data_IF_317348489778
#
_entry.id   IF_317348489778
#
_cell.length_a   1.000
_cell.length_b   1.000
_cell.length_c   1.000
_cell.angle_alpha   90.00
_cell.angle_beta   90.00
_cell.angle_gamma   90.00
#
_symmetry.space_group_name_H-M   'P 1'
#
loop_
_entity.id
_entity.type
_entity.pdbx_description
1 polymer ?
#
# COMPACT_ATOMS: atom_id res chain seq x y z
N UNK A 1 10.92 11.90 13.92
CA UNK A 1 11.67 12.14 12.43
C UNK A 1 12.15 11.13 11.84
N UNK A 2 12.12 10.69 10.43
CA UNK A 2 12.89 9.53 9.95
C UNK A 2 14.67 9.99 9.50
N UNK A 3 15.18 9.54 10.05
CA UNK A 3 16.48 10.18 10.22
C UNK A 3 17.53 9.09 8.83
N UNK A 4 17.48 9.09 7.46
CA UNK A 4 18.52 7.85 6.71
C UNK A 4 19.33 9.37 6.03
N UNK A 5 20.37 8.63 5.87
CA UNK A 5 21.15 9.27 4.62
C UNK A 5 21.23 9.19 2.92
N UNK A 6 22.08 9.51 2.43
CA UNK A 6 22.32 8.72 1.17
C UNK A 6 22.81 7.15 0.91
N UNK A 7 23.94 6.98 1.76
CA UNK A 7 24.28 5.46 1.94
C UNK A 7 22.80 4.34 2.16
N UNK A 8 21.62 4.99 3.04
CA UNK A 8 20.48 4.62 3.54
C UNK A 8 19.69 4.19 2.15
N UNK A 9 19.08 5.60 1.57
CA UNK A 9 19.26 5.83 0.49
C UNK A 9 19.27 4.91 -0.58
N UNK A 10 20.63 4.40 -1.44
CA UNK A 10 21.15 4.22 -1.94
C UNK A 10 20.84 2.51 -1.83
N UNK A 11 21.17 1.89 -0.74
CA UNK A 11 20.85 0.86 -0.17
C UNK A 11 19.39 0.44 -0.24
N UNK A 12 18.64 0.96 0.01
CA UNK A 12 17.32 0.85 -0.61
C UNK A 12 16.81 0.90 -1.75
N UNK A 13 17.68 1.79 -2.74
CA UNK A 13 17.25 1.57 -4.30
C UNK A 13 17.91 0.21 -4.87
N UNK A 14 19.19 -0.13 -4.33
CA UNK A 14 19.84 -1.36 -4.47
C UNK A 14 18.81 -2.60 -4.29
N UNK A 15 18.17 -2.51 -2.54
CA UNK A 15 16.97 -3.96 -2.44
C UNK A 15 15.75 -3.90 -3.53
N UNK A 16 15.37 -2.14 -3.82
CA UNK A 16 14.13 -2.75 -4.52
C UNK A 16 14.64 -3.10 -5.62
N UNK A 17 15.95 -2.95 -6.12
CA UNK A 17 15.91 -3.99 -7.72
C UNK A 17 15.91 -5.32 -7.29
N UNK A 18 17.04 -5.95 -6.01
CA UNK A 18 16.89 -7.50 -5.94
C UNK A 18 16.94 -7.25 -4.46
N UNK A 19 15.69 -7.22 -3.50
CA UNK A 19 16.12 -7.58 -2.46
C UNK A 19 17.03 -9.11 -1.62
N UNK A 20 17.28 -9.30 -2.38
CA UNK A 20 18.07 -11.28 -2.29
C UNK A 20 19.63 -11.05 -2.82
N UNK A 21 20.00 -9.48 -3.11
CA UNK A 21 21.26 -9.11 -3.16
C UNK A 21 22.30 -9.27 -2.19
N UNK A 22 23.45 -10.35 -2.42
CA UNK A 22 24.19 -10.51 -1.16
C UNK A 22 24.77 -9.32 -0.34
N UNK A 23 25.17 -9.45 0.41
CA UNK A 23 25.74 -8.01 1.35
C UNK A 23 27.26 -7.47 0.96
N UNK A 24 27.81 -8.83 -0.12
CA UNK A 24 28.93 -8.69 -0.78
C UNK A 24 28.64 -8.19 -1.72
N UNK A 25 27.82 -8.06 -2.66
CA UNK A 25 27.55 -7.12 -3.98
C UNK A 25 26.73 -5.99 -3.25
N UNK A 26 26.09 -5.45 -2.33
CA UNK A 26 25.70 -4.27 -1.68
C UNK A 26 26.89 -3.42 -1.51
N UNK A 27 27.89 -4.29 -0.52
CA UNK A 27 28.65 -3.31 -0.44
C UNK A 27 30.07 -3.08 -1.59
N UNK A 28 29.83 -3.68 -1.99
CA UNK A 28 30.72 -3.89 -3.77
C UNK A 28 30.22 -2.36 -4.40
N UNK A 29 29.02 -2.34 -4.97
CA UNK A 29 28.14 -1.67 -5.34
C UNK A 29 27.97 -0.18 -4.48
N UNK A 30 27.85 0.10 -3.37
CA UNK A 30 28.33 1.12 -2.13
C UNK A 30 29.75 1.47 -2.22
N UNK A 31 30.30 0.71 -2.80
CA UNK A 31 31.82 1.08 -2.24
C UNK A 31 32.35 1.06 -0.71
N UNK A 32 31.76 0.39 0.09
CA UNK A 32 31.59 0.20 1.10
C UNK A 32 32.38 -1.03 1.96
N UNK A 33 32.23 -1.68 3.20
CA UNK A 33 31.80 -2.79 4.08
C UNK A 33 31.13 -3.83 4.17
N UNK A 34 31.34 -5.10 4.23
CA UNK A 34 29.83 -5.80 4.58
C UNK A 34 29.81 -5.94 5.55
N UNK A 35 30.24 -5.23 6.86
CA UNK A 35 29.83 -5.10 8.13
C UNK A 35 29.07 -3.57 7.63
N UNK A 36 29.15 -2.67 7.68
CA UNK A 36 28.70 -1.55 7.29
C UNK A 36 27.01 -1.32 6.65
N UNK A 37 27.24 -1.77 5.81
CA UNK A 37 26.04 -2.75 4.85
C UNK A 37 25.36 -3.76 6.13
N UNK A 38 25.25 -4.37 6.16
CA UNK A 38 24.86 -5.45 7.61
C UNK A 38 23.88 -4.33 8.55
N UNK A 39 25.13 -3.91 8.86
CA UNK A 39 24.53 -2.92 9.99
C UNK A 39 23.37 -1.58 9.80
N UNK A 40 23.46 -1.07 8.55
CA UNK A 40 22.71 -0.06 8.01
C UNK A 40 21.01 -0.89 7.70
N UNK A 41 21.28 -2.06 6.94
CA UNK A 41 19.85 -2.87 7.00
C UNK A 41 19.64 -3.10 8.27
N UNK A 42 19.92 -3.53 9.06
CA UNK A 42 19.42 -3.85 10.51
C UNK A 42 18.63 -2.83 11.38
N UNK A 43 19.40 -1.53 11.11
CA UNK A 43 19.36 -0.30 12.01
C UNK A 43 17.26 0.27 11.11
N UNK A 44 17.67 0.19 10.00
CA UNK A 44 16.42 0.45 9.12
C UNK A 44 15.41 -0.41 9.59
N UNK A 45 15.54 -1.77 9.88
CA UNK A 45 14.71 -2.92 9.77
C UNK A 45 13.86 -2.84 11.58
N UNK A 46 15.27 -2.65 12.43
CA UNK A 46 14.70 -2.33 14.09
C UNK A 46 13.80 -1.00 14.11
N UNK A 47 14.13 0.40 13.50
CA UNK A 47 13.54 1.41 13.21
C UNK A 47 12.36 1.72 12.37
N UNK A 48 12.13 0.16 12.12
CA UNK A 48 10.71 0.55 10.67
C UNK A 48 10.88 0.93 9.80
N UNK A 49 11.97 1.93 9.27
CA UNK A 49 11.92 2.16 7.95
C UNK A 49 11.89 1.21 6.85
N UNK A 50 12.28 0.08 6.78
CA UNK A 50 12.25 -1.52 6.06
C UNK A 50 11.36 -2.25 7.00
N UNK A 51 9.72 -2.17 6.47
CA UNK A 51 8.63 -2.59 7.23
C UNK A 51 8.73 -4.72 6.70
N UNK A 52 9.14 -5.15 5.76
CA UNK A 52 8.97 -6.24 5.70
C UNK A 52 9.75 -5.97 4.21
N UNK A 53 9.50 -7.06 3.61
CA UNK A 53 10.35 -8.16 2.47
C UNK A 53 8.94 -8.34 1.57
N UNK A 54 8.76 -8.15 -0.08
CA UNK A 54 7.64 -8.93 -0.45
C UNK A 54 8.25 -9.12 -1.90
N UNK A 55 7.67 -10.42 -2.80
CA UNK A 55 7.68 -10.44 -4.00
C UNK A 55 6.87 -9.74 -5.26
N UNK A 56 7.70 -9.67 -5.93
CA UNK A 56 6.77 -9.06 -7.35
C UNK A 56 6.56 -10.08 -8.57
N UNK A 57 5.50 -10.62 -8.30
CA UNK A 57 5.16 -11.37 -9.50
C UNK A 57 5.07 -11.21 -11.01
N UNK A 58 5.14 -11.95 -12.18
CA UNK A 58 4.41 -11.52 -13.58
C UNK A 58 3.12 -11.69 -13.37
N UNK A 59 2.36 -10.93 -13.98
CA UNK A 59 0.95 -10.74 -13.63
C UNK A 59 0.19 -12.24 -14.32
N UNK A 60 0.28 -13.13 -14.98
CA UNK A 60 0.20 -14.20 -15.48
C UNK A 60 0.53 -15.14 -14.00
N UNK A 61 1.35 -15.28 -12.82
CA UNK A 61 1.26 -16.15 -11.84
C UNK A 61 1.00 -15.20 -10.47
N UNK A 62 0.34 -14.03 -10.71
CA UNK A 62 -0.79 -13.45 -9.45
C UNK A 62 -2.06 -14.07 -9.68
N UNK A 63 -2.54 -14.17 -8.26
CA UNK A 63 -3.76 -14.48 -7.85
C UNK A 63 -5.11 -13.42 -8.86
N UNK A 64 -5.90 -13.76 -9.52
CA UNK A 64 -7.36 -12.71 -10.08
C UNK A 64 -7.81 -12.52 -9.12
N UNK A 65 -7.42 -10.73 -8.88
CA UNK A 65 -8.52 -10.15 -7.75
C UNK A 65 -9.06 -9.05 -8.72
N UNK A 66 -10.27 -9.03 -8.41
CA UNK A 66 -10.82 -7.52 -8.81
C UNK A 66 -10.87 -6.25 -8.01
N UNK A 67 -10.26 -5.48 -8.53
CA UNK A 67 -9.82 -4.22 -8.18
C UNK A 67 -10.74 -2.71 -8.56
N UNK A 68 -11.33 -1.93 -7.47
CA UNK A 68 -11.72 -1.22 -7.80
C UNK A 68 -11.65 0.35 -7.16
N UNK A 69 -11.53 1.27 -7.84
CA UNK A 69 -11.43 3.07 -6.97
C UNK A 69 -13.27 2.98 -6.33
N UNK A 70 -12.78 3.54 -5.45
CA UNK A 70 -14.50 3.86 -4.60
C UNK A 70 -14.58 5.73 -4.04
N UNK A 71 -14.83 6.05 -4.57
CA UNK A 71 -15.17 8.02 -4.13
C UNK A 71 -15.83 7.91 -3.11
N UNK A 72 -15.92 8.77 -1.89
CA UNK A 72 -16.63 8.56 -0.54
C UNK A 72 -16.78 10.11 -0.40
N UNK A 73 -18.02 10.48 -0.38
CA UNK A 73 -18.21 11.90 0.32
C UNK A 73 -19.02 11.21 1.82
N UNK A 74 -18.58 12.45 2.63
CA UNK A 74 -18.86 11.92 4.39
C UNK A 74 -19.33 13.52 4.38
N UNK A 75 -20.76 12.88 5.55
CA UNK A 75 -21.18 14.12 6.39
C UNK A 75 -20.97 14.47 7.25
N UNK A 76 -20.65 16.06 6.95
CA UNK A 76 -20.12 17.01 7.64
C UNK A 76 -19.07 17.04 9.25
N UNK A 77 -19.18 16.41 10.44
CA UNK A 77 -17.98 16.01 11.37
C UNK A 77 -18.22 14.58 11.12
N UNK A 78 -18.24 13.37 10.42
CA UNK A 78 -18.23 12.17 10.49
C UNK A 78 -17.41 11.74 10.13
N UNK A 79 -15.90 12.28 9.39
CA UNK A 79 -15.26 12.05 8.22
C UNK A 79 -14.34 10.75 9.89
N UNK A 80 -13.80 11.19 10.58
CA UNK A 80 -12.91 9.92 11.58
C UNK A 80 -13.76 8.89 11.74
N UNK A 81 -14.82 8.84 12.35
CA UNK A 81 -15.38 7.73 12.24
C UNK A 81 -15.97 6.78 10.88
N UNK A 82 -16.36 7.56 10.15
CA UNK A 82 -16.08 6.89 8.37
C UNK A 82 -14.44 6.21 8.18
N UNK A 83 -13.88 6.88 8.21
CA UNK A 83 -12.37 6.49 8.20
C UNK A 83 -12.11 5.23 8.89
N UNK A 84 -12.52 5.03 10.25
CA UNK A 84 -12.42 4.13 11.15
C UNK A 84 -13.10 2.87 10.36
N UNK A 85 -13.96 3.20 10.43
CA UNK A 85 -14.85 2.06 9.59
C UNK A 85 -14.46 1.33 8.64
N UNK A 86 -14.19 2.12 7.79
CA UNK A 86 -13.85 1.62 6.65
C UNK A 86 -12.25 1.24 6.62
N UNK A 87 -11.68 1.00 7.57
CA UNK A 87 -10.37 0.34 7.91
C UNK A 87 -10.47 -0.52 8.16
N UNK A 88 -11.42 -0.76 8.90
CA UNK A 88 -12.10 -2.07 9.77
C UNK A 88 -12.66 -3.09 8.19
N UNK A 89 -12.84 -2.73 7.60
CA UNK A 89 -13.28 -3.67 6.46
C UNK A 89 -11.90 -4.34 5.92
N UNK A 90 -12.05 -5.55 5.47
CA UNK A 90 -11.06 -6.19 4.67
C UNK A 90 -10.39 -5.85 3.20
N UNK A 91 -11.68 -5.81 2.81
CA UNK A 91 -11.86 -5.45 1.18
C UNK A 91 -11.33 -4.02 0.57
N UNK A 92 -11.06 -2.80 1.91
CA UNK A 92 -10.58 -1.84 1.55
C UNK A 92 -8.89 -2.09 1.90
N UNK A 93 -8.04 -2.11 0.97
CA UNK A 93 -7.06 -2.47 0.78
C UNK A 93 -5.73 -0.88 1.34
N UNK A 94 -6.08 -0.10 0.76
CA UNK A 94 -5.79 2.01 1.01
C UNK A 94 -6.64 2.69 0.74
N UNK A 95 -6.64 3.51 1.83
CA UNK A 95 -7.32 4.68 2.06
C UNK A 95 -7.04 5.95 2.06
N UNK A 96 -7.31 7.20 1.02
CA UNK A 96 -6.96 8.27 0.96
C UNK A 96 -7.61 9.26 1.50
N UNK A 97 -7.23 10.43 2.26
CA UNK A 97 -7.94 11.59 1.77
C UNK A 97 -7.47 12.12 0.78
N UNK A 98 -8.65 12.86 0.14
CA UNK A 98 -8.36 13.78 -0.82
C UNK A 98 -8.67 15.08 -0.83
N UNK A 99 -8.11 16.41 -1.88
CA UNK A 99 -9.06 17.45 -1.78
C UNK A 99 -9.13 17.62 -2.89
N UNK A 100 -9.62 16.38 -3.90
CA UNK A 100 -10.76 16.47 -4.96
C UNK A 100 -12.14 16.47 -4.77
N UNK A 101 -12.81 16.20 -5.78
CA UNK A 101 -14.11 15.28 -5.51
C UNK A 101 -14.94 14.95 -4.25
N UNK A 102 -14.01 14.18 -4.57
CA UNK A 102 -14.32 12.92 -3.31
C UNK A 102 -13.54 12.94 -1.62
N UNK A 103 -14.09 13.10 -0.99
CA UNK A 103 -13.24 13.44 0.95
C UNK A 103 -12.10 12.26 0.58
N UNK A 104 -12.89 10.83 0.54
CA UNK A 104 -11.81 10.06 0.62
C UNK A 104 -12.18 8.62 -0.66
N UNK A 105 -11.08 8.63 -0.98
CA UNK A 105 -10.77 7.74 -1.95
C UNK A 105 -10.21 6.37 -1.61
N UNK A 106 -10.83 4.91 -1.74
CA UNK A 106 -10.84 3.90 -1.26
C UNK A 106 -9.71 3.11 -2.48
N UNK A 107 -9.05 1.75 -2.45
CA UNK A 107 -8.79 0.76 -2.93
C UNK A 107 -9.22 0.43 -2.66
N UNK A 108 -9.80 -0.85 -3.09
CA UNK A 108 -10.83 -2.27 -2.82
C UNK A 108 -10.31 -3.00 -3.88
N UNK A 109 -10.51 -4.22 -3.24
CA UNK A 109 -10.19 -5.70 -3.74
C UNK A 109 -10.87 -6.72 -3.40
N UNK A 110 -11.07 -7.77 -4.33
CA UNK A 110 -12.32 -8.53 -4.06
C UNK A 110 -11.44 -9.89 -4.68
N UNK A 111 -12.02 -11.03 -4.35
CA UNK A 111 -11.30 -12.71 -5.32
C UNK A 111 -12.95 -12.63 -6.20
N UNK A 112 -14.10 -12.08 -6.52
CA UNK A 112 -15.24 -12.35 -6.83
C UNK A 112 -15.88 -11.08 -6.85
N UNK A 113 -16.88 -11.39 -8.16
CA UNK A 113 -17.68 -9.73 -8.30
C UNK A 113 -18.99 -10.26 -7.18
N UNK A 114 -19.34 -11.51 -6.47
CA UNK A 114 -20.10 -11.44 -5.33
C UNK A 114 -19.52 -11.24 -3.99
N UNK A 115 -18.01 -11.38 -3.73
CA UNK A 115 -17.32 -11.07 -2.73
C UNK A 115 -17.18 -9.06 -2.78
N UNK A 116 -16.97 -7.88 -3.68
CA UNK A 116 -17.27 -7.23 -4.30
C UNK A 116 -18.45 -6.50 -3.87
N UNK A 117 -19.25 -7.08 -4.45
CA UNK A 117 -20.61 -6.56 -3.80
C UNK A 117 -20.93 -6.08 -2.71
N UNK A 118 -20.01 -7.48 -1.75
CA UNK A 118 -20.63 -7.60 -0.43
C UNK A 118 -19.94 -6.78 0.50
N UNK A 119 -18.80 -6.20 0.02
CA UNK A 119 -17.93 -5.50 0.37
C UNK A 119 -18.68 -3.55 0.00
N UNK A 120 -19.09 -3.83 -1.11
CA UNK A 120 -19.65 -2.26 -1.78
C UNK A 120 -20.83 -2.13 -0.56
N UNK A 121 -22.01 -3.16 -0.28
CA UNK A 121 -22.83 -2.96 0.52
C UNK A 121 -22.56 -2.52 2.03
N UNK A 122 -21.47 -3.39 2.39
CA UNK A 122 -21.35 -3.06 3.75
C UNK A 122 -20.09 -1.60 3.63
N UNK A 123 -19.98 -1.09 2.97
CA UNK A 123 -19.37 -0.08 2.97
C UNK A 123 -20.37 1.35 3.11
N UNK A 124 -21.21 0.72 2.34
CA UNK A 124 -22.29 1.90 1.82
C UNK A 124 -23.68 2.05 3.35
N UNK A 125 -23.71 0.89 3.70
CA UNK A 125 -24.30 1.03 5.50
C UNK A 125 -23.35 1.42 6.66
N UNK A 126 -21.92 2.04 6.24
CA UNK A 126 -21.35 2.95 7.38
C UNK A 126 -22.40 4.15 7.56
N UNK A 127 -22.59 4.55 8.64
CA UNK A 127 -22.93 5.78 9.31
C UNK A 127 -22.19 6.84 8.97
N UNK A 128 -22.68 7.75 8.28
CA UNK A 128 -22.09 8.88 8.11
C UNK A 128 -21.41 9.13 6.43
N UNK A 129 -21.33 8.20 5.90
CA UNK A 129 -21.56 8.39 4.38
C UNK A 129 -22.28 9.29 3.53
N UNK A 130 -22.28 9.84 2.81
CA UNK A 130 -23.49 10.98 2.33
C UNK A 130 -23.74 9.79 0.99
N UNK A 131 -22.48 9.78 0.20
CA UNK A 131 -22.45 9.22 -1.45
C UNK A 131 -21.62 8.46 -1.48
N UNK A 132 -21.44 7.61 -2.77
CA UNK A 132 -20.47 6.73 -3.03
C UNK A 132 -20.27 6.54 -4.30
N UNK A 133 -19.20 6.43 -5.22
CA UNK A 133 -18.93 5.97 -6.72
C UNK A 133 -18.29 5.11 -6.69
N UNK A 134 -18.32 3.86 -7.51
CA UNK A 134 -17.22 2.35 -7.72
C UNK A 134 -16.86 2.42 -8.83
N UNK A 135 -15.71 2.30 -9.01
CA UNK A 135 -15.02 2.59 -10.94
C UNK A 135 -14.09 1.38 -10.55
N UNK A 136 -14.89 -0.05 -11.41
CA UNK A 136 -14.05 -1.33 -11.51
C UNK A 136 -13.17 -1.53 -12.24
N UNK A 137 -12.19 -1.53 -12.09
CA UNK A 137 -10.61 -1.64 -12.90
C UNK A 137 -11.29 -2.56 -14.08
N UNK A 138 -11.29 -2.21 -15.76
CA UNK A 138 -11.80 -3.95 -16.49
C UNK A 138 -10.42 -3.89 -16.69
N UNK A 139 -9.62 -2.98 -16.98
CA UNK A 139 -8.30 -3.69 -17.78
C UNK A 139 -6.55 -2.47 -17.26
N UNK A 140 -5.72 -3.13 -17.33
CA UNK A 140 -4.43 -2.63 -16.67
C UNK A 140 -3.68 -2.45 -17.53
N UNK A 141 -2.54 -1.60 -18.13
CA UNK A 141 -2.20 -1.08 -19.40
C UNK A 141 -0.91 -1.12 -19.07
N UNK A 142 -0.38 -1.05 -17.60
CA UNK A 142 0.53 -0.62 -16.84
C UNK A 142 1.05 -0.75 -15.62
#
# INVERSE_FOLDING_TARGET
SINMDESDHALIGLLRQDARMSVADLAHKLKGSRGTVTNRIRKMEEQQIIVGYTVRLRPEAEPERIRAWMGVLVEGNQTRLVIASMLGEPGVVKLHDTNGRWDLLAEIEATSMSELSQVLERIRLIKGIRSTETSIHLATYR
#
